data_IF_718563889939
#
_entry.id   IF_718563889939
#
_cell.length_a   1.000
_cell.length_b   1.000
_cell.length_c   1.000
_cell.angle_alpha   90.00
_cell.angle_beta   90.00
_cell.angle_gamma   90.00
#
_symmetry.space_group_name_H-M   'P 1'
#
loop_
_entity.id
_entity.type
_entity.pdbx_description
1 polymer ?
#
# COMPACT_ATOMS: atom_id res chain seq x y z
N UNK A 1 2.11 1.76 -25.38
CA UNK A 1 2.59 2.25 -24.15
C UNK A 1 1.47 2.66 -23.19
N UNK A 2 1.92 1.78 -22.29
CA UNK A 2 0.65 1.36 -21.21
C UNK A 2 1.81 1.87 -19.81
N UNK A 3 1.56 2.97 -19.03
CA UNK A 3 2.27 3.30 -18.32
C UNK A 3 1.65 2.95 -16.89
N UNK A 4 2.02 2.30 -15.94
CA UNK A 4 1.76 2.34 -14.48
C UNK A 4 2.51 3.55 -13.73
N UNK A 5 1.54 4.41 -13.58
CA UNK A 5 1.40 5.14 -12.59
C UNK A 5 1.62 4.96 -11.09
N UNK A 6 2.78 4.57 -10.40
CA UNK A 6 2.96 4.42 -9.23
C UNK A 6 2.38 4.99 -8.39
N UNK A 7 2.18 6.23 -8.23
CA UNK A 7 1.19 6.57 -7.15
C UNK A 7 -0.08 6.91 -6.66
N UNK A 8 -0.41 5.48 -7.40
CA UNK A 8 -1.96 5.22 -7.69
C UNK A 8 -1.85 3.86 -6.88
N UNK A 9 -0.57 3.57 -6.79
CA UNK A 9 -0.84 1.92 -5.64
C UNK A 9 -0.21 2.43 -4.39
N UNK A 10 0.37 3.26 -4.61
CA UNK A 10 1.60 3.74 -2.87
C UNK A 10 0.30 4.49 -2.08
N UNK A 11 0.43 3.65 -0.62
CA UNK A 11 -0.40 4.72 0.14
C UNK A 11 0.81 5.23 0.79
N UNK A 12 0.95 6.61 1.05
CA UNK A 12 1.82 7.26 1.85
C UNK A 12 1.41 7.07 3.15
N UNK A 13 1.91 6.93 4.26
CA UNK A 13 1.97 6.65 5.45
C UNK A 13 1.54 8.00 6.08
N UNK A 14 0.92 8.94 5.48
CA UNK A 14 0.41 9.93 6.57
C UNK A 14 -0.78 9.96 6.26
N UNK A 15 -1.64 9.20 4.91
CA UNK A 15 -2.69 8.93 4.55
C UNK A 15 -4.02 7.98 5.27
N UNK A 16 -3.23 7.46 5.87
CA UNK A 16 -3.89 6.42 6.73
C UNK A 16 -4.68 7.38 7.92
N UNK A 17 -4.09 8.28 8.35
CA UNK A 17 -4.63 8.84 9.50
C UNK A 17 -5.18 10.00 9.37
N UNK A 18 -5.98 10.50 8.12
CA UNK A 18 -6.29 12.13 7.24
C UNK A 18 -8.03 11.47 7.35
N UNK A 19 -8.62 9.96 7.26
CA UNK A 19 -9.30 9.83 6.93
C UNK A 19 -10.48 10.17 8.41
N UNK A 20 -9.59 9.68 9.61
CA UNK A 20 -10.08 9.20 10.71
C UNK A 20 -9.99 11.33 11.45
N UNK A 21 -9.43 12.29 10.94
CA UNK A 21 -9.11 13.71 10.87
C UNK A 21 -10.79 14.53 10.82
N UNK A 22 -10.96 13.88 9.33
CA UNK A 22 -12.32 14.77 8.37
C UNK A 22 -13.55 14.62 9.12
N UNK A 23 -13.59 13.41 9.62
CA UNK A 23 -14.61 13.14 10.40
C UNK A 23 -15.19 14.00 11.90
N UNK A 24 -14.17 14.04 12.83
CA UNK A 24 -14.29 15.09 13.96
C UNK A 24 -14.21 16.31 13.79
N UNK A 25 -13.64 16.85 12.72
CA UNK A 25 -13.36 18.45 12.36
C UNK A 25 -14.42 19.35 12.50
N UNK A 26 -16.12 18.96 12.62
CA UNK A 26 -17.26 19.39 11.98
C UNK A 26 -18.28 19.16 13.33
N UNK A 27 -17.85 19.22 14.57
CA UNK A 27 -19.09 19.18 16.11
C UNK A 27 -18.95 19.75 16.86
N UNK A 28 -17.70 20.58 17.55
CA UNK A 28 -17.43 21.14 18.29
C UNK A 28 -16.93 22.82 18.56
N UNK A 29 -16.83 23.53 17.72
CA UNK A 29 -16.58 24.50 18.22
C UNK A 29 -16.71 25.50 17.77
N UNK A 30 -17.86 25.67 17.19
CA UNK A 30 -19.06 26.36 17.38
C UNK A 30 -19.36 26.80 18.84
N UNK A 31 -19.06 28.03 19.23
CA UNK A 31 -19.15 28.69 20.48
C UNK A 31 -18.81 28.56 21.69
N UNK A 32 -17.73 29.72 22.39
CA UNK A 32 -17.55 30.12 23.26
C UNK A 32 -16.13 29.86 23.65
N UNK A 33 -15.46 31.61 23.52
CA UNK A 33 -14.76 32.11 25.30
C UNK A 33 -13.31 32.00 24.59
N UNK A 34 -12.91 32.71 23.82
CA UNK A 34 -11.87 34.10 24.28
C UNK A 34 -11.34 34.24 25.62
N UNK A 35 -10.26 34.82 26.19
CA UNK A 35 -9.93 35.34 27.75
C UNK A 35 -9.38 33.87 28.51
N UNK A 36 -8.20 34.00 28.67
CA UNK A 36 -7.29 33.49 29.83
C UNK A 36 -5.66 33.18 28.99
N UNK A 37 -5.30 34.34 28.91
CA UNK A 37 -3.28 34.36 28.41
C UNK A 37 -2.87 34.54 30.19
N UNK A 38 -2.09 33.59 30.60
CA UNK A 38 -1.15 33.86 31.52
C UNK A 38 -1.40 32.58 32.50
N UNK A 39 -1.03 30.90 32.12
CA UNK A 39 0.10 29.96 33.44
C UNK A 39 -0.24 28.64 32.89
N UNK A 40 0.42 28.35 32.06
CA UNK A 40 1.32 26.70 31.94
C UNK A 40 2.35 26.47 31.25
N UNK A 41 3.72 27.43 32.19
CA UNK A 41 4.90 26.53 31.97
C UNK A 41 5.11 25.53 32.56
N UNK A 42 4.68 24.57 32.31
CA UNK A 42 5.71 23.46 32.85
C UNK A 42 4.77 22.08 33.09
N UNK A 43 4.21 21.74 31.80
CA UNK A 43 3.77 20.27 31.41
C UNK A 43 4.41 19.83 30.21
N UNK A 44 5.92 19.55 30.80
CA UNK A 44 6.73 18.87 29.40
C UNK A 44 6.22 17.64 29.55
N UNK A 45 4.81 17.02 28.99
CA UNK A 45 4.70 15.43 28.66
C UNK A 45 5.61 15.09 27.89
N UNK A 46 6.66 13.75 28.36
CA UNK A 46 7.32 12.90 27.75
C UNK A 46 6.64 12.40 26.79
N UNK A 47 6.47 12.42 25.69
CA UNK A 47 5.61 12.12 23.72
C UNK A 47 6.61 10.86 24.24
N UNK A 48 6.22 9.85 24.84
CA UNK A 48 6.94 8.59 24.32
C UNK A 48 6.87 8.23 23.41
N UNK A 49 8.20 7.93 22.86
CA UNK A 49 8.28 7.62 21.40
C UNK A 49 7.97 6.06 20.78
N UNK A 50 6.31 5.89 20.73
CA UNK A 50 5.65 4.62 20.81
C UNK A 50 6.69 4.03 19.22
N UNK A 51 7.54 2.44 20.13
CA UNK A 51 8.17 1.91 18.64
C UNK A 51 7.18 1.16 18.09
N UNK A 52 7.22 1.40 16.71
CA UNK A 52 6.25 1.03 15.38
C UNK A 52 6.18 -0.20 16.07
N UNK A 53 4.95 -1.00 16.14
CA UNK A 53 4.68 -2.23 16.11
C UNK A 53 5.47 -2.85 14.93
N UNK A 54 6.26 -4.26 15.55
CA UNK A 54 6.59 -4.79 14.59
C UNK A 54 5.21 -5.97 13.86
N UNK A 55 5.00 -5.72 12.07
CA UNK A 55 4.48 -6.49 11.70
C UNK A 55 4.19 -8.09 12.12
N UNK A 56 3.06 -8.82 12.60
CA UNK A 56 2.33 -10.04 12.88
C UNK A 56 2.68 -10.76 11.13
N UNK A 57 3.50 -11.87 11.26
CA UNK A 57 3.33 -12.76 9.94
C UNK A 57 2.39 -13.35 9.85
N UNK A 58 2.01 -14.10 9.07
CA UNK A 58 0.59 -14.79 8.90
C UNK A 58 -0.01 -14.60 7.40
N UNK A 59 -0.85 -15.48 7.15
CA UNK A 59 -2.38 -15.49 6.41
C UNK A 59 -3.28 -14.53 6.58
N UNK A 60 -3.78 -14.01 5.70
CA UNK A 60 -5.09 -13.00 5.96
C UNK A 60 -5.72 -13.47 4.76
N UNK A 61 -7.06 -13.06 4.49
CA UNK A 61 -7.76 -13.40 3.28
C UNK A 61 -8.75 -12.27 3.53
N UNK A 62 -9.18 -11.68 2.15
CA UNK A 62 -9.51 -10.71 2.24
C UNK A 62 -10.81 -10.68 0.86
N UNK A 63 -12.28 -10.70 1.77
CA UNK A 63 -13.29 -10.14 0.00
C UNK A 63 -13.30 -9.17 -0.51
N UNK A 64 -12.85 -9.13 -1.54
CA UNK A 64 -13.48 -8.33 -2.91
C UNK A 64 -14.87 -8.21 -3.16
N UNK A 65 -15.34 -6.50 -3.04
CA UNK A 65 -16.61 -6.12 -3.56
C UNK A 65 -16.56 -4.65 -4.83
N UNK A 66 -16.81 -5.13 -5.84
CA UNK A 66 -17.24 -4.16 -6.95
C UNK A 66 -18.45 -3.32 -7.22
N UNK A 67 -18.55 -2.40 -6.93
CA UNK A 67 -19.93 -1.31 -6.73
C UNK A 67 -20.80 -2.27 -5.64
N UNK A 68 -20.59 -2.48 -4.90
CA UNK A 68 -21.13 -3.92 -3.39
C UNK A 68 -21.62 -4.61 -3.46
N UNK A 69 -20.84 -5.09 -4.81
CA UNK A 69 -21.54 -6.76 -5.28
C UNK A 69 -20.13 -7.77 -5.05
N UNK A 70 -20.37 -8.47 -4.47
CA UNK A 70 -19.20 -10.03 -3.86
C UNK A 70 -18.52 -10.24 -5.20
N UNK A 71 -17.11 -10.02 -5.56
CA UNK A 71 -16.19 -10.32 -6.78
C UNK A 71 -15.28 -11.06 -6.70
N UNK A 72 -14.91 -11.34 -5.50
CA UNK A 72 -13.52 -12.32 -5.70
C UNK A 72 -13.44 -12.05 -4.00
N UNK A 73 -12.06 -12.62 -3.76
CA UNK A 73 -10.98 -12.99 -2.80
C UNK A 73 -9.62 -12.48 -3.25
N UNK A 74 -8.93 -12.22 -2.03
CA UNK A 74 -7.42 -11.81 -2.05
C UNK A 74 -6.85 -12.85 -0.13
N UNK A 75 -6.22 -13.66 -1.39
CA UNK A 75 -5.12 -13.96 0.24
C UNK A 75 -3.55 -13.65 -0.12
N UNK A 76 -3.32 -13.18 0.80
CA UNK A 76 -2.12 -12.75 1.31
C UNK A 76 -1.44 -13.75 2.27
N UNK A 77 0.11 -13.37 2.20
CA UNK A 77 0.97 -14.08 3.47
C UNK A 77 2.21 -13.40 3.74
N UNK A 78 2.36 -12.79 4.64
CA UNK A 78 3.41 -11.88 5.42
C UNK A 78 4.29 -13.00 5.89
N UNK A 79 5.62 -13.00 5.16
CA UNK A 79 6.56 -13.75 5.81
C UNK A 79 7.89 -12.42 6.06
N UNK A 80 8.85 -12.97 7.49
CA UNK A 80 10.03 -12.86 7.17
C UNK A 80 11.09 -13.65 7.35
N UNK A 81 11.97 -13.97 6.49
CA UNK A 81 12.76 -14.75 5.53
C UNK A 81 14.11 -14.29 5.23
N UNK A 82 15.35 -14.63 5.21
CA UNK A 82 16.36 -13.68 4.85
C UNK A 82 16.79 -12.65 4.98
N UNK A 83 16.22 -11.89 6.46
CA UNK A 83 16.66 -10.54 6.96
C UNK A 83 15.65 -9.66 5.90
N UNK A 84 14.56 -10.34 5.12
CA UNK A 84 13.44 -9.47 4.21
C UNK A 84 12.08 -9.80 4.97
N UNK A 85 11.29 -8.70 4.43
CA UNK A 85 10.10 -8.97 4.48
C UNK A 85 9.60 -9.57 3.41
N UNK A 86 8.67 -10.43 3.19
CA UNK A 86 8.34 -10.62 1.74
C UNK A 86 6.82 -11.24 1.87
N UNK A 87 5.72 -10.53 1.19
CA UNK A 87 4.09 -10.22 1.02
C UNK A 87 4.25 -11.68 -0.10
N UNK A 88 3.50 -12.44 0.22
CA UNK A 88 2.69 -12.84 -1.18
C UNK A 88 1.37 -12.55 -1.28
N UNK A 89 0.74 -12.73 -2.10
CA UNK A 89 -0.70 -13.21 -2.52
C UNK A 89 -1.33 -13.79 -3.98
N UNK A 90 -2.46 -14.39 -4.09
CA UNK A 90 -2.89 -14.53 -5.00
C UNK A 90 -4.43 -13.92 -4.83
N UNK A 91 -5.41 -13.35 -6.29
CA UNK A 91 -6.38 -13.10 -6.39
C UNK A 91 -7.06 -13.80 -7.48
N UNK A 92 -8.47 -13.76 -6.98
CA UNK A 92 -9.60 -14.40 -8.27
C UNK A 92 -10.54 -13.63 -7.82
N UNK A 93 -10.49 -12.40 -8.30
CA UNK A 93 -11.86 -11.85 -8.76
C UNK A 93 -12.59 -11.88 -10.49
N UNK A 94 -13.84 -11.70 -9.95
CA UNK A 94 -14.90 -12.22 -11.14
C UNK A 94 -15.42 -10.74 -11.58
N UNK A 95 -16.69 -10.79 -12.21
CA UNK A 95 -17.36 -10.10 -12.96
C UNK A 95 -17.30 -8.43 -12.07
N UNK A 96 -17.02 -7.35 -12.29
CA UNK A 96 -17.35 -7.11 -13.51
C UNK A 96 -15.80 -7.35 -14.30
N UNK A 97 -14.87 -7.51 -13.50
CA UNK A 97 -13.50 -7.85 -14.08
C UNK A 97 -13.05 -9.16 -13.99
N UNK A 98 -12.44 -9.82 -14.88
CA UNK A 98 -11.93 -10.81 -14.72
C UNK A 98 -10.56 -10.68 -14.32
N UNK A 99 -10.39 -10.88 -12.96
CA UNK A 99 -8.34 -10.98 -12.49
C UNK A 99 -8.22 -12.21 -11.68
N UNK A 100 -7.33 -12.37 -12.36
CA UNK A 100 -6.72 -14.01 -11.67
C UNK A 100 -4.96 -13.74 -11.58
N UNK A 101 -4.55 -13.55 -10.26
CA UNK A 101 -3.06 -13.28 -10.00
C UNK A 101 -2.67 -14.25 -9.44
N UNK A 102 -1.76 -15.01 -10.28
CA UNK A 102 -1.29 -16.49 -9.88
C UNK A 102 -0.17 -16.25 -9.02
N UNK A 103 0.97 -15.43 -9.23
CA UNK A 103 1.86 -14.59 -8.22
C UNK A 103 1.76 -13.08 -8.15
N UNK A 104 1.69 -12.84 -7.20
CA UNK A 104 2.25 -11.58 -6.10
C UNK A 104 3.07 -11.85 -5.37
N UNK A 105 4.07 -11.40 -5.71
CA UNK A 105 5.27 -11.27 -4.58
C UNK A 105 6.02 -9.61 -4.33
N UNK A 106 6.42 -9.15 -3.10
CA UNK A 106 6.66 -7.86 -2.85
C UNK A 106 7.70 -8.12 -2.33
N UNK A 107 8.94 -7.83 -1.92
CA UNK A 107 9.93 -7.82 -1.23
C UNK A 107 10.36 -6.47 -0.55
N UNK A 108 10.77 -6.43 0.91
CA UNK A 108 11.16 -5.60 1.24
C UNK A 108 12.85 -5.82 2.04
N UNK A 109 13.43 -4.78 2.59
CA UNK A 109 14.46 -4.89 3.22
C UNK A 109 13.70 -4.53 4.56
N UNK A 110 14.36 -4.77 6.24
CA UNK A 110 13.85 -4.87 7.56
C UNK A 110 13.38 -3.51 7.71
N UNK A 111 13.90 -2.42 7.10
CA UNK A 111 13.61 -1.24 7.42
C UNK A 111 11.85 -0.89 6.83
N UNK A 112 11.18 -1.92 5.64
CA UNK A 112 10.62 -1.97 5.24
C UNK A 112 9.95 -0.95 3.42
N UNK A 113 11.19 -0.95 3.55
CA UNK A 113 11.91 -0.14 2.15
C UNK A 113 11.76 -1.37 0.85
N UNK A 114 10.50 -0.73 -0.06
CA UNK A 114 10.43 -2.18 -1.29
C UNK A 114 11.82 -2.32 -2.00
N UNK A 115 11.80 -3.47 -2.30
CA UNK A 115 13.20 -3.65 -3.35
C UNK A 115 12.79 -4.82 -4.57
N UNK A 116 11.66 -5.36 -4.86
CA UNK A 116 11.41 -5.99 -6.32
C UNK A 116 9.56 -6.27 -5.99
N UNK A 117 8.72 -6.40 -7.09
CA UNK A 117 7.51 -6.49 -7.21
C UNK A 117 7.84 -7.47 -8.19
N UNK A 118 6.64 -8.40 -8.25
CA UNK A 118 6.81 -9.34 -9.15
C UNK A 118 5.24 -10.08 -8.99
N UNK A 119 4.60 -9.69 -10.52
CA UNK A 119 2.78 -10.34 -10.44
C UNK A 119 3.23 -10.95 -11.71
N UNK A 120 2.51 -12.02 -11.65
CA UNK A 120 1.58 -12.55 -13.04
C UNK A 120 0.51 -12.84 -12.50
N UNK A 121 -0.58 -12.39 -13.40
CA UNK A 121 -1.49 -12.81 -13.98
C UNK A 121 -2.23 -12.54 -15.07
N UNK A 122 -3.60 -12.95 -15.03
CA UNK A 122 -4.49 -12.90 -16.11
C UNK A 122 -5.47 -11.40 -15.72
N UNK A 123 -5.93 -10.54 -16.65
CA UNK A 123 -6.98 -10.15 -16.85
C UNK A 123 -7.78 -9.72 -17.92
N UNK A 124 -9.29 -10.36 -18.00
CA UNK A 124 -10.20 -10.45 -19.05
C UNK A 124 -9.39 -11.43 -20.18
N UNK A 125 -8.71 -12.37 -19.48
CA UNK A 125 -8.20 -13.76 -20.69
C UNK A 125 -6.58 -13.01 -21.22
N UNK A 126 -6.70 -11.90 -21.07
CA UNK A 126 -4.98 -11.62 -21.39
C UNK A 126 -4.04 -11.47 -20.39
N UNK A 127 -2.67 -11.76 -20.55
CA UNK A 127 -1.40 -12.02 -19.44
C UNK A 127 -1.28 -10.84 -19.37
N UNK A 128 -1.22 -10.04 -17.69
CA UNK A 128 -0.41 -9.23 -17.25
C UNK A 128 0.66 -9.49 -16.10
N UNK A 129 1.41 -9.38 -16.81
CA UNK A 129 2.70 -9.71 -16.15
C UNK A 129 3.21 -7.92 -15.45
N UNK A 130 4.02 -7.86 -14.38
CA UNK A 130 4.96 -6.90 -13.83
C UNK A 130 5.95 -7.10 -13.09
N UNK A 131 7.06 -7.04 -13.57
CA UNK A 131 8.73 -6.98 -12.94
C UNK A 131 8.96 -5.64 -12.40
N UNK A 132 9.62 -4.96 -11.23
CA UNK A 132 9.57 -3.81 -11.08
C UNK A 132 11.02 -4.12 -9.84
N UNK A 133 12.04 -3.10 -9.93
CA UNK A 133 12.97 -3.36 -8.88
C UNK A 133 13.21 -1.79 -8.38
N UNK A 134 12.99 -1.93 -7.07
CA UNK A 134 13.16 -0.46 -6.35
C UNK A 134 14.87 0.07 -5.74
N UNK A 135 15.33 0.89 -6.37
CA UNK A 135 16.35 1.31 -5.68
C UNK A 135 16.29 2.21 -4.67
N UNK A 136 16.52 3.49 -4.10
CA UNK A 136 16.87 4.55 -3.54
C UNK A 136 15.39 5.55 -4.07
N UNK A 137 15.51 5.94 -4.87
CA UNK A 137 14.79 6.92 -5.35
C UNK A 137 14.01 6.70 -6.68
N UNK A 138 14.47 5.32 -7.39
CA UNK A 138 14.05 5.51 -8.73
C UNK A 138 13.42 4.01 -8.64
N UNK A 139 12.26 3.55 -9.51
CA UNK A 139 11.80 2.49 -9.77
C UNK A 139 11.45 1.82 -11.38
N UNK A 140 12.66 0.74 -11.82
CA UNK A 140 12.50 0.29 -12.92
C UNK A 140 11.30 -0.61 -13.33
N UNK A 141 10.85 -0.26 -14.32
CA UNK A 141 9.50 -1.50 -14.30
C UNK A 141 9.20 -2.23 -15.87
N UNK A 142 9.16 -3.28 -15.91
CA UNK A 142 8.88 -4.41 -16.98
C UNK A 142 7.77 -4.55 -16.90
N UNK A 143 6.71 -4.25 -17.76
CA UNK A 143 5.10 -4.53 -17.69
C UNK A 143 4.86 -5.22 -19.60
N UNK A 144 4.32 -6.44 -19.11
CA UNK A 144 3.70 -7.37 -20.28
C UNK A 144 2.24 -7.53 -20.18
N UNK A 145 1.52 -6.75 -21.55
CA UNK A 145 0.59 -7.15 -21.61
C UNK A 145 -0.10 -8.03 -23.18
N UNK A 146 -0.36 -9.13 -22.87
CA UNK A 146 -0.42 -9.72 -23.85
C UNK A 146 0.93 -10.07 -24.38
N UNK A 147 1.46 -10.04 -25.58
CA UNK A 147 2.66 -9.98 -26.49
C UNK A 147 3.24 -8.57 -26.50
N UNK A 148 2.56 -7.58 -26.00
CA UNK A 148 3.34 -5.96 -25.63
C UNK A 148 4.64 -5.86 -24.39
N UNK A 149 5.59 -5.45 -24.42
CA UNK A 149 6.43 -5.55 -23.31
C UNK A 149 6.83 -3.87 -23.66
N UNK A 150 6.58 -3.39 -21.81
CA UNK A 150 6.97 -1.82 -22.22
C UNK A 150 7.95 -1.57 -20.86
N UNK A 151 8.90 -1.14 -21.24
CA UNK A 151 10.19 -0.68 -20.24
C UNK A 151 9.65 0.94 -19.49
N UNK A 152 9.76 1.34 -18.42
CA UNK A 152 9.43 2.62 -17.76
C UNK A 152 10.49 2.81 -16.59
N UNK A 153 10.59 4.26 -16.57
CA UNK A 153 11.40 4.80 -15.34
C UNK A 153 10.58 5.53 -14.32
N UNK A 154 10.51 5.63 -13.11
CA UNK A 154 9.54 6.88 -12.31
C UNK A 154 10.09 6.48 -10.81
N UNK A 155 10.18 7.85 -10.48
CA UNK A 155 10.65 8.41 -9.07
C UNK A 155 9.88 8.09 -7.84
N UNK A 156 10.43 7.65 -7.14
CA UNK A 156 9.66 7.45 -5.72
C UNK A 156 10.17 7.82 -4.83
N UNK A 157 9.02 7.94 -3.58
CA UNK A 157 9.58 8.61 -2.32
C UNK A 157 9.53 7.68 -1.53
N UNK A 158 10.96 7.61 -0.73
CA UNK A 158 11.70 7.04 0.13
C UNK A 158 10.51 5.79 1.18
N UNK A 159 9.57 6.04 1.01
CA UNK A 159 8.75 5.65 2.68
C UNK A 159 7.49 4.90 1.46
N UNK A 160 7.60 4.63 0.33
CA UNK A 160 6.16 3.76 -0.34
C UNK A 160 6.48 2.52 0.05
N UNK A 161 4.64 2.17 0.03
CA UNK A 161 4.49 0.75 0.49
C UNK A 161 4.13 0.20 -0.55
N UNK A 162 3.94 -0.43 -1.28
CA UNK A 162 3.06 -1.48 -2.59
C UNK A 162 2.31 -2.05 -1.99
N UNK A 163 0.82 -2.18 -2.29
CA UNK A 163 -0.33 -3.12 -1.85
C UNK A 163 -0.58 -3.97 -2.73
N UNK A 164 -1.32 -5.41 -2.81
CA UNK A 164 -1.71 -5.92 -4.10
C UNK A 164 -3.21 -5.89 -4.44
#
# INVERSE_FOLDING_TARGET
MVKIHWNSLFVSPQHANDMLTYVQLRLQHALRSTCLLCLSSALSGSVWAQTPPVPTTGESTFRVFVRAVPSGFVTSTLVYEDNRWVLRATTQITAPLELETQLFEMTYDSDWKPQQLRISSTRNREIFNVDSNFGDDLVTNEVQIGSEVSNSEERIDAPSIVLP
#
